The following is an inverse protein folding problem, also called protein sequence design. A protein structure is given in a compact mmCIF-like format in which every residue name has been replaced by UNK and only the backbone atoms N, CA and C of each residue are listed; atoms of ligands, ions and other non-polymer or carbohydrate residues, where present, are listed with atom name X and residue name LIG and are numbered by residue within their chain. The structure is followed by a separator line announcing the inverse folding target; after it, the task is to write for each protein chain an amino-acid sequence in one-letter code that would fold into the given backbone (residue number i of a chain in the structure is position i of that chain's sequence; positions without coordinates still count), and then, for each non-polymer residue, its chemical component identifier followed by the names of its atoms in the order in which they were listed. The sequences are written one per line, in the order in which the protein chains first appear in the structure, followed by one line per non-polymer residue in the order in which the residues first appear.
data_IF_204379633520
#
_entry.id   IF_204379633520
#
_cell.length_a   1.000
_cell.length_b   1.000
_cell.length_c   1.000
_cell.angle_alpha   90.00
_cell.angle_beta   90.00
_cell.angle_gamma   90.00
#
_symmetry.space_group_name_H-M   'P 1'
#
loop_
_entity.id
_entity.type
_entity.pdbx_description
1 polymer ?
#
# COMPACT_ATOMS: atom_id res chain seq x y z
N UNK A 1 40.89 5.18 -6.91
CA UNK A 1 39.75 5.58 -7.10
C UNK A 1 39.12 4.66 -7.79
N UNK A 2 38.15 3.54 -7.43
CA UNK A 2 37.18 2.73 -8.40
C UNK A 2 36.91 3.79 -9.09
N UNK A 3 37.08 3.46 -10.95
CA UNK A 3 36.59 3.58 -11.73
C UNK A 3 35.02 4.05 -11.57
N UNK A 4 34.20 5.02 -12.59
CA UNK A 4 32.60 5.41 -12.59
C UNK A 4 32.10 3.70 -13.12
N UNK A 5 32.88 3.18 -13.98
CA UNK A 5 32.82 2.10 -14.35
C UNK A 5 32.28 0.81 -13.08
N UNK A 6 32.99 0.35 -12.35
CA UNK A 6 33.04 -0.33 -11.32
C UNK A 6 32.08 0.25 -10.08
N UNK A 7 31.44 1.45 -10.10
CA UNK A 7 30.60 2.03 -9.25
C UNK A 7 28.88 1.43 -9.92
N UNK A 8 29.11 1.73 -11.04
CA UNK A 8 27.37 0.95 -11.88
C UNK A 8 26.94 -0.20 -11.49
N UNK A 9 28.65 -1.51 -11.32
CA UNK A 9 28.37 -2.10 -10.60
C UNK A 9 27.53 -2.46 -9.35
N UNK A 10 26.56 -2.98 -9.28
CA UNK A 10 25.50 -3.51 -7.51
C UNK A 10 26.24 -4.03 -7.09
N UNK A 11 27.39 -5.27 -7.10
CA UNK A 11 27.88 -6.11 -6.34
C UNK A 11 29.63 -5.13 -5.84
N UNK A 12 29.46 -3.87 -6.07
CA UNK A 12 30.70 -3.20 -5.58
C UNK A 12 30.55 -2.42 -4.47
N UNK A 13 31.36 -3.05 -3.61
CA UNK A 13 31.58 -1.93 -2.32
C UNK A 13 31.34 -0.67 -2.62
N UNK A 14 31.00 0.60 -2.51
CA UNK A 14 30.56 1.35 -2.38
C UNK A 14 30.53 2.81 -0.69
N UNK A 15 31.88 3.15 -0.26
CA UNK A 15 31.63 4.40 0.86
C UNK A 15 30.34 5.22 0.73
N UNK A 16 29.60 5.50 1.93
CA UNK A 16 28.51 5.97 2.10
C UNK A 16 28.66 7.60 1.74
N UNK A 17 30.01 8.46 1.61
CA UNK A 17 30.49 9.27 1.18
C UNK A 17 29.96 9.40 -0.01
N UNK A 18 30.56 7.99 -0.64
CA UNK A 18 30.71 8.12 -2.30
C UNK A 18 28.63 7.86 -2.98
N UNK A 19 28.30 7.21 -2.22
CA UNK A 19 26.46 7.01 -2.23
C UNK A 19 26.25 8.70 -2.56
N UNK A 20 26.64 9.67 -1.14
CA UNK A 20 25.83 10.51 -1.11
C UNK A 20 26.32 11.60 -2.10
N UNK A 21 27.50 11.52 -2.80
CA UNK A 21 27.94 12.19 -4.13
C UNK A 21 27.24 11.88 -5.34
N UNK A 22 26.83 10.44 -5.15
CA UNK A 22 25.69 10.03 -6.51
C UNK A 22 24.51 10.61 -6.44
N UNK A 23 24.17 10.89 -5.18
CA UNK A 23 22.44 11.49 -4.96
C UNK A 23 22.26 12.91 -5.28
N UNK A 24 23.69 13.56 -5.31
CA UNK A 24 23.75 15.10 -5.54
C UNK A 24 23.57 14.83 -6.88
N UNK A 25 24.78 14.34 -7.58
CA UNK A 25 24.81 14.68 -9.29
C UNK A 25 23.47 13.84 -9.99
N UNK A 26 22.49 13.05 -9.35
CA UNK A 26 21.57 12.34 -10.01
C UNK A 26 20.53 12.90 -9.43
N UNK A 27 20.08 13.90 -8.90
CA UNK A 27 18.93 14.32 -7.97
C UNK A 27 18.19 13.66 -7.55
N UNK A 28 18.78 12.58 -6.92
CA UNK A 28 17.67 11.30 -6.62
C UNK A 28 17.54 10.87 -5.12
N UNK A 29 16.53 10.36 -4.61
CA UNK A 29 16.57 10.53 -3.18
C UNK A 29 17.82 8.92 -3.04
N UNK A 30 18.21 9.11 -1.63
CA UNK A 30 19.39 8.19 -1.44
C UNK A 30 19.18 6.57 -1.26
N UNK A 31 17.79 6.54 -0.98
CA UNK A 31 16.82 5.28 -1.28
C UNK A 31 17.39 4.77 -2.80
N UNK A 32 17.19 5.64 -3.74
CA UNK A 32 17.29 5.06 -4.62
C UNK A 32 18.14 4.67 -5.33
N UNK A 33 19.55 4.81 -4.56
CA UNK A 33 20.46 4.30 -4.64
C UNK A 33 20.64 3.31 -4.54
N UNK A 34 20.28 2.57 -3.75
CA UNK A 34 20.49 1.41 -2.74
C UNK A 34 19.56 -0.18 -3.65
N UNK A 35 20.44 -1.33 -3.71
CA UNK A 35 19.94 -2.14 -4.30
C UNK A 35 18.92 -2.88 -2.89
N UNK A 36 17.58 -3.22 -3.56
CA UNK A 36 16.64 -3.82 -2.52
C UNK A 36 17.07 -4.80 -2.37
N UNK A 37 16.58 -5.29 -0.94
CA UNK A 37 17.16 -6.71 -0.36
C UNK A 37 16.42 -7.79 -1.49
N UNK A 38 16.27 -8.76 -2.11
CA UNK A 38 16.00 -9.42 -3.24
C UNK A 38 14.92 -10.13 -2.29
N UNK A 39 14.15 -10.30 -1.12
CA UNK A 39 12.92 -10.43 -0.47
C UNK A 39 12.12 -9.66 0.15
N UNK A 40 10.74 -9.82 0.05
CA UNK A 40 9.68 -8.99 0.40
C UNK A 40 9.95 -7.83 1.65
N UNK A 41 9.41 -6.94 1.40
CA UNK A 41 9.75 -5.72 2.32
C UNK A 41 11.11 -5.83 3.62
N UNK A 42 11.64 -4.96 3.70
CA UNK A 42 12.64 -5.08 4.98
C UNK A 42 11.54 -5.74 6.36
N UNK A 43 12.21 -6.13 7.29
CA UNK A 43 11.59 -6.59 8.36
C UNK A 43 10.43 -5.67 9.01
N UNK A 44 11.51 -4.68 9.54
CA UNK A 44 10.28 -3.46 10.40
C UNK A 44 9.29 -3.07 9.46
N UNK A 45 9.07 -3.02 7.69
CA UNK A 45 8.14 -2.82 6.79
C UNK A 45 7.23 -3.66 6.91
N UNK A 46 7.69 -5.12 6.74
CA UNK A 46 6.38 -6.31 7.21
C UNK A 46 5.63 -6.50 8.13
N UNK A 47 6.06 -6.48 9.34
CA UNK A 47 5.78 -6.57 11.24
C UNK A 47 4.93 -5.13 10.94
N UNK A 48 5.38 -4.01 10.27
CA UNK A 48 4.36 -3.05 10.70
C UNK A 48 3.38 -3.10 9.73
N UNK A 49 3.11 -3.56 8.56
CA UNK A 49 2.17 -3.98 7.42
C UNK A 49 1.66 -5.22 8.09
N UNK A 50 1.86 -6.23 9.12
CA UNK A 50 1.10 -7.36 9.85
C UNK A 50 0.41 -7.05 10.76
N UNK A 51 1.06 -5.52 11.41
CA UNK A 51 -0.05 -4.75 12.48
C UNK A 51 -0.81 -3.84 11.93
N UNK A 52 -0.74 -3.49 11.46
CA UNK A 52 -2.29 -2.74 9.79
C UNK A 52 -3.13 -3.25 9.67
N UNK A 53 -2.53 -4.78 9.30
CA UNK A 53 -3.69 -5.41 8.88
C UNK A 53 -4.40 -5.95 9.73
N UNK A 54 -3.79 -6.44 11.34
CA UNK A 54 -4.66 -6.51 12.97
C UNK A 54 -5.48 -5.63 13.09
N UNK A 55 -5.03 -4.40 13.09
CA UNK A 55 -5.72 -2.92 13.42
C UNK A 55 -7.01 -3.22 12.51
N UNK A 56 -7.26 -3.13 11.22
CA UNK A 56 -8.59 -2.76 10.41
C UNK A 56 -9.08 -4.27 10.41
N UNK A 57 -8.91 -5.30 10.38
CA UNK A 57 -9.79 -6.52 11.02
C UNK A 57 -10.37 -6.08 12.96
N UNK A 58 -9.85 -5.72 13.54
CA UNK A 58 -10.06 -5.70 14.87
C UNK A 58 -11.00 -3.83 15.22
N UNK A 59 -10.49 -3.44 14.40
CA UNK A 59 -11.45 -2.13 13.80
C UNK A 59 -12.76 -2.38 13.19
N UNK A 60 -13.10 -3.54 12.50
CA UNK A 60 -13.81 -3.63 11.58
C UNK A 60 -14.97 -4.64 12.38
N UNK A 61 -14.04 -5.74 13.66
CA UNK A 61 -14.76 -6.13 14.45
C UNK A 61 -15.99 -5.64 15.29
N UNK A 62 -15.35 -4.19 16.05
CA UNK A 62 -15.69 -3.17 16.46
C UNK A 62 -17.04 -2.69 15.45
N UNK A 63 -16.87 -2.09 14.63
CA UNK A 63 -17.88 -1.86 13.30
C UNK A 63 -19.06 -2.70 13.57
N UNK A 64 -19.01 -4.02 13.69
CA UNK A 64 -19.86 -5.36 12.98
C UNK A 64 -20.72 -5.21 14.72
N UNK A 65 -19.93 -5.42 15.67
CA UNK A 65 -20.44 -5.82 17.22
C UNK A 65 -21.76 -5.32 17.38
N UNK A 66 -23.00 -6.32 17.71
CA UNK A 66 -24.49 -5.87 18.03
C UNK A 66 -24.10 -5.89 19.67
N UNK A 67 -23.38 -6.84 20.17
CA UNK A 67 -23.72 -7.35 21.17
C UNK A 67 -22.79 -6.31 22.67
N UNK A 68 -23.06 -5.98 23.58
CA UNK A 68 -22.35 -5.17 24.46
C UNK A 68 -21.33 -5.95 24.87
N UNK A 69 -21.31 -7.18 25.31
CA UNK A 69 -19.77 -7.92 25.42
C UNK A 69 -18.75 -7.65 24.54
N UNK A 70 -19.17 -8.05 22.91
CA UNK A 70 -18.54 -8.08 22.57
C UNK A 70 -17.71 -6.83 21.21
N UNK A 71 -18.91 -5.62 21.51
CA UNK A 71 -18.10 -3.87 21.76
C UNK A 71 -17.10 -3.76 22.79
N UNK A 72 -17.15 -4.57 23.97
CA UNK A 72 -16.21 -4.24 24.99
C UNK A 72 -15.07 -5.05 24.55
N UNK A 73 -14.69 -6.34 24.16
CA UNK A 73 -13.98 -6.71 23.96
C UNK A 73 -13.37 -6.15 22.05
N UNK A 74 -14.03 -6.28 21.61
CA UNK A 74 -13.47 -5.23 20.53
C UNK A 74 -12.89 -3.81 20.61
N UNK A 75 -13.17 -3.26 21.42
CA UNK A 75 -12.55 -2.11 22.02
C UNK A 75 -11.25 -2.32 22.99
N UNK A 76 -11.30 -3.42 23.70
CA UNK A 76 -10.12 -3.74 24.28
C UNK A 76 -9.00 -3.89 23.72
N UNK A 77 -9.54 -4.77 22.78
CA UNK A 77 -8.53 -5.41 21.73
C UNK A 77 -7.80 -4.08 20.96
N UNK A 78 -8.19 -3.25 20.40
CA UNK A 78 -8.27 -1.86 19.64
C UNK A 78 -7.25 -1.38 20.68
N UNK A 79 -7.24 -0.86 21.93
CA UNK A 79 -6.44 -0.32 23.08
C UNK A 79 -5.21 -1.22 22.99
N UNK A 80 -5.07 -2.18 23.14
CA UNK A 80 -4.18 -2.92 23.42
C UNK A 80 -3.17 -2.98 21.83
N UNK A 81 -3.77 -2.97 20.92
CA UNK A 81 -2.87 -2.43 19.54
C UNK A 81 -2.49 -1.05 19.48
N UNK A 82 -3.28 -0.39 19.93
CA UNK A 82 -2.45 1.04 19.82
C UNK A 82 -1.15 1.04 21.24
N UNK A 83 -1.31 0.48 22.44
CA UNK A 83 -0.09 0.35 23.54
C UNK A 83 0.91 -0.20 22.89
N UNK A 84 0.95 -1.54 21.71
CA UNK A 84 1.50 -1.98 21.30
C UNK A 84 2.83 -1.13 20.04
N UNK A 85 1.87 -0.63 19.66
CA UNK A 85 2.11 0.15 18.52
C UNK A 85 1.23 1.34 18.02
N UNK A 86 1.73 2.73 18.62
CA UNK A 86 0.83 4.05 18.72
C UNK A 86 0.31 4.52 17.22
N UNK A 87 1.14 4.25 16.50
CA UNK A 87 1.26 4.86 14.92
C UNK A 87 -0.22 3.84 14.42
N UNK A 88 -0.74 3.27 14.59
CA UNK A 88 -1.91 2.51 14.52
C UNK A 88 -3.35 3.59 15.16
N UNK A 89 -3.00 4.69 15.40
CA UNK A 89 -4.32 4.93 15.92
C UNK A 89 -4.97 5.45 14.83
N UNK A 90 -4.59 6.07 13.78
CA UNK A 90 -4.90 6.78 12.82
C UNK A 90 -5.88 5.58 11.90
N UNK A 91 -5.58 4.45 11.93
CA UNK A 91 -5.80 3.56 11.35
C UNK A 91 -7.04 2.75 11.33
N UNK A 92 -8.51 2.99 10.52
CA UNK A 92 -9.90 2.50 10.64
C UNK A 92 -10.03 1.06 9.86
N UNK A 93 -11.38 0.83 10.28
CA UNK A 93 -11.65 -0.53 9.80
C UNK A 93 -11.66 -1.01 7.95
N UNK A 94 -10.94 -2.28 7.79
CA UNK A 94 -10.96 -2.04 6.14
C UNK A 94 -12.16 -1.44 5.81
N UNK A 95 -11.55 -0.76 4.36
CA UNK A 95 -13.06 -0.06 3.58
C UNK A 95 -13.86 -1.73 3.43
N UNK A 96 -15.33 -1.76 3.52
CA UNK A 96 -15.96 -2.40 3.58
C UNK A 96 -15.81 -2.80 1.93
N UNK A 97 -15.31 -3.59 1.26
CA UNK A 97 -15.20 -3.84 -0.10
C UNK A 97 -16.50 -4.00 -0.29
N UNK A 98 -17.55 -2.90 -1.52
CA UNK A 98 -19.09 -3.06 -1.31
C UNK A 98 -19.48 -1.41 -1.04
N UNK A 99 -19.02 -0.60 -1.54
CA UNK A 99 -18.99 1.00 -1.74
C UNK A 99 -20.48 0.74 -2.34
N UNK A 100 -21.60 1.26 -1.62
CA UNK A 100 -22.90 1.47 -2.07
C UNK A 100 -22.55 2.74 -3.32
N UNK A 101 -22.98 1.99 -4.79
CA UNK A 101 -23.64 2.71 -5.08
C UNK A 101 -24.48 3.51 -5.21
N UNK A 102 -24.35 4.73 -4.94
CA UNK A 102 -25.66 5.87 -4.72
C UNK A 102 -26.67 4.97 -5.48
N UNK A 103 -27.87 4.60 -5.79
CA UNK A 103 -28.72 4.25 -6.87
C UNK A 103 -29.13 5.00 -8.37
N UNK A 104 -28.40 6.32 -8.28
CA UNK A 104 -28.19 7.57 -9.10
C UNK A 104 -27.02 7.24 -9.96
N UNK A 105 -25.83 6.51 -9.23
CA UNK A 105 -24.60 6.48 -9.77
C UNK A 105 -24.55 4.91 -10.85
N UNK A 106 -24.84 6.03 -12.01
CA UNK A 106 -24.78 4.80 -13.31
C UNK A 106 -22.85 4.36 -13.74
N UNK A 107 -22.56 2.97 -13.64
CA UNK A 107 -21.39 2.70 -13.59
C UNK A 107 -20.87 3.28 -15.28
N UNK A 108 -19.21 3.12 -14.96
CA UNK A 108 -18.88 2.63 -16.65
C UNK A 108 -19.23 2.71 -17.35
N UNK A 109 -20.09 1.53 -17.56
CA UNK A 109 -20.59 0.90 -18.82
C UNK A 109 -21.35 1.70 -19.42
N UNK A 110 -22.13 2.69 -18.80
CA UNK A 110 -23.31 3.94 -19.04
C UNK A 110 -22.55 4.96 -19.35
N UNK A 111 -21.95 5.67 -18.85
CA UNK A 111 -20.19 6.66 -19.44
C UNK A 111 -19.94 6.31 -20.83
N UNK A 112 -19.74 4.59 -20.81
CA UNK A 112 -19.51 4.34 -22.36
C UNK A 112 -20.29 3.92 -23.16
N UNK A 113 -21.52 4.36 -23.61
CA UNK A 113 -22.20 3.87 -23.95
C UNK A 113 -21.45 3.63 -25.62
N UNK A 114 -21.24 2.52 -26.26
CA UNK A 114 -21.30 1.97 -28.16
C UNK A 114 -22.41 2.40 -28.42
N UNK A 115 -23.01 2.67 -29.68
CA UNK A 115 -23.69 2.51 -30.79
C UNK A 115 -24.07 1.69 -31.25
N UNK A 116 -25.26 1.17 -30.90
CA UNK A 116 -25.95 -0.18 -31.28
C UNK A 116 -25.21 -0.83 -33.18
N UNK A 117 -24.80 0.49 -33.90
CA UNK A 117 -23.98 -0.09 -35.36
C UNK A 117 -22.59 -0.05 -34.91
N UNK A 118 -22.05 -0.16 -33.83
CA UNK A 118 -20.81 -0.45 -33.59
C UNK A 118 -20.18 -1.79 -33.68
N UNK A 119 -20.67 -2.91 -34.03
CA UNK A 119 -20.48 -4.15 -33.95
C UNK A 119 -21.16 -4.56 -35.20
N UNK A 120 -21.90 -3.56 -36.33
CA UNK A 120 -22.35 -4.16 -37.53
C UNK A 120 -21.37 -3.59 -38.89
N UNK A 121 -20.40 -2.43 -38.10
CA UNK A 121 -19.34 -1.83 -39.10
C UNK A 121 -18.19 -2.51 -39.44
N UNK A 122 -17.85 -3.71 -38.59
CA UNK A 122 -16.79 -4.09 -38.82
C UNK A 122 -16.66 -5.91 -39.14
N UNK A 123 -17.91 -6.42 -40.20
CA UNK A 123 -18.05 -7.48 -40.67
C UNK A 123 -17.86 -7.74 -42.38
N UNK A 124 -17.20 -6.42 -43.03
CA UNK A 124 -16.98 -6.45 -43.99
C UNK A 124 -15.35 -5.62 -44.48
N UNK A 125 -14.62 -6.16 -44.09
CA UNK A 125 -13.23 -6.27 -44.58
C UNK A 125 -12.33 -7.66 -44.44
#
# INVERSE_FOLDING_TARGET
MPTVRNEENAATDLRISDLMRWQRVLDVPLADLLADPGTSLSRPVMERARMVRLMKTAAAIKEQASSPGMKRLSSMLVQQLKEIMPELEHIGAWHSVGQRRSLEEYGRVVERRLRDDFFIAHRDD
#
